data_IF_803802729469
#
_entry.id   IF_803802729469
#
_cell.length_a   1.000
_cell.length_b   1.000
_cell.length_c   1.000
_cell.angle_alpha   90.00
_cell.angle_beta   90.00
_cell.angle_gamma   90.00
#
_symmetry.space_group_name_H-M   'P 1'
#
loop_
_entity.id
_entity.type
_entity.pdbx_description
1 polymer ?
#
# COMPACT_ATOMS: atom_id res chain seq x y z
N UNK A 1 6.33 13.61 21.28
CA UNK A 1 5.33 13.96 19.44
C UNK A 1 3.34 14.18 20.63
N UNK A 2 2.80 13.66 21.62
CA UNK A 2 1.49 13.44 22.03
C UNK A 2 0.97 14.88 22.13
N UNK A 3 1.63 15.70 22.55
CA UNK A 3 1.35 17.46 22.62
C UNK A 3 1.28 17.99 21.18
N UNK A 4 2.13 17.54 20.00
CA UNK A 4 1.91 17.67 18.76
C UNK A 4 0.59 17.76 18.70
N UNK A 5 0.38 16.18 18.69
CA UNK A 5 -1.00 15.79 18.11
C UNK A 5 -2.25 16.13 19.15
N UNK A 6 -2.08 16.58 20.45
CA UNK A 6 -3.22 17.27 20.89
C UNK A 6 -3.66 18.25 20.56
N UNK A 7 -2.06 19.63 20.23
CA UNK A 7 -2.30 20.42 19.57
C UNK A 7 -2.76 20.83 18.29
N UNK A 8 -2.71 19.72 17.28
CA UNK A 8 -2.92 19.80 15.79
C UNK A 8 -4.96 19.17 15.76
N UNK A 9 -5.32 18.22 16.99
CA UNK A 9 -6.49 17.56 16.82
C UNK A 9 -7.34 18.81 17.65
N UNK A 10 -7.11 19.56 18.32
CA UNK A 10 -7.46 20.88 18.90
C UNK A 10 -7.83 21.65 17.89
N UNK A 11 -7.18 21.84 17.13
CA UNK A 11 -7.26 22.89 16.10
C UNK A 11 -8.08 22.56 14.78
N UNK A 12 -8.15 20.96 14.44
CA UNK A 12 -8.73 20.65 13.49
C UNK A 12 -10.18 21.07 14.46
N UNK A 13 -10.96 20.68 15.73
CA UNK A 13 -11.55 20.57 16.32
C UNK A 13 -12.81 22.09 16.56
N UNK A 14 -11.55 23.30 16.60
CA UNK A 14 -11.68 24.48 16.62
C UNK A 14 -12.43 24.92 15.04
N UNK A 15 -11.54 24.73 14.40
CA UNK A 15 -11.89 24.60 13.09
C UNK A 15 -13.06 24.38 12.25
N UNK A 16 -13.20 22.98 12.73
CA UNK A 16 -14.11 22.37 11.65
C UNK A 16 -15.42 21.73 12.66
N UNK A 17 -15.24 22.19 14.19
CA UNK A 17 -16.43 22.00 14.89
C UNK A 17 -17.65 20.18 14.46
N UNK A 18 -18.55 20.60 14.50
CA UNK A 18 -19.45 19.53 14.06
C UNK A 18 -19.56 18.69 12.86
N UNK A 19 -18.32 19.52 12.15
CA UNK A 19 -18.05 19.00 11.10
C UNK A 19 -16.79 17.54 10.95
N UNK A 20 -16.37 17.77 11.93
CA UNK A 20 -15.39 16.60 12.46
C UNK A 20 -15.66 15.68 13.37
N UNK A 21 -16.29 14.76 12.57
CA UNK A 21 -16.80 13.99 13.42
C UNK A 21 -16.20 12.68 14.12
N UNK A 22 -14.43 12.62 13.54
CA UNK A 22 -13.92 11.80 14.18
C UNK A 22 -12.38 12.26 13.63
N UNK A 23 -11.36 11.76 14.79
CA UNK A 23 -10.18 11.64 15.01
C UNK A 23 -9.42 10.24 15.34
N UNK A 24 -8.44 9.73 14.54
CA UNK A 24 -7.64 8.66 15.08
C UNK A 24 -6.28 8.65 15.06
N UNK A 25 -5.57 8.19 15.65
CA UNK A 25 -4.28 7.77 15.58
C UNK A 25 -4.39 6.37 15.26
N UNK A 26 -3.30 6.15 14.46
CA UNK A 26 -3.15 4.78 14.10
C UNK A 26 -1.83 4.73 13.48
N UNK A 27 -1.13 3.18 13.57
CA UNK A 27 0.12 3.05 13.04
C UNK A 27 0.94 3.07 14.61
N UNK A 28 2.59 3.35 14.59
CA UNK A 28 3.74 3.23 15.21
C UNK A 28 3.39 3.59 16.55
N UNK A 29 2.59 5.00 16.53
CA UNK A 29 2.42 6.09 17.66
C UNK A 29 1.63 5.26 18.57
N UNK A 30 0.07 4.92 17.71
CA UNK A 30 -0.57 4.68 18.53
C UNK A 30 -0.19 2.74 19.25
N UNK A 31 0.40 1.86 18.44
CA UNK A 31 1.57 0.68 19.28
C UNK A 31 1.49 1.18 20.16
N UNK A 32 2.73 2.72 20.05
CA UNK A 32 4.17 2.75 21.34
C UNK A 32 5.06 1.84 20.99
N UNK A 33 5.12 1.74 19.54
CA UNK A 33 6.51 1.76 18.91
C UNK A 33 7.16 2.65 18.12
N UNK A 34 6.85 3.82 17.92
CA UNK A 34 7.01 4.97 17.63
C UNK A 34 8.28 5.37 17.87
N UNK A 35 9.03 5.34 16.49
CA UNK A 35 10.41 6.20 16.55
C UNK A 35 10.94 7.47 15.50
N UNK A 36 10.73 8.44 16.17
CA UNK A 36 10.82 9.78 15.72
C UNK A 36 12.10 9.73 14.37
N UNK A 37 13.17 9.62 14.31
CA UNK A 37 14.29 8.93 13.05
C UNK A 37 13.50 8.35 11.87
N UNK A 38 12.44 7.36 12.07
CA UNK A 38 11.80 6.80 11.46
C UNK A 38 10.43 6.38 11.28
N UNK A 39 9.58 6.99 11.82
CA UNK A 39 8.05 6.96 12.18
C UNK A 39 7.79 7.80 11.85
N UNK A 40 6.38 8.05 10.80
CA UNK A 40 5.69 9.04 10.42
C UNK A 40 4.68 9.11 11.58
N UNK A 41 3.55 10.30 11.63
CA UNK A 41 2.73 10.23 12.15
C UNK A 41 1.50 10.07 11.65
N UNK A 42 0.58 8.93 12.03
CA UNK A 42 -0.29 8.19 10.84
C UNK A 42 -2.29 8.98 11.76
N UNK A 43 -2.33 9.98 11.46
CA UNK A 43 -3.95 10.66 11.86
C UNK A 43 -4.67 10.09 10.87
N UNK A 44 -5.70 9.97 11.39
CA UNK A 44 -6.91 9.98 10.18
C UNK A 44 -8.30 10.81 11.02
N UNK A 45 -8.67 11.89 9.52
CA UNK A 45 -9.89 12.19 10.11
C UNK A 45 -10.63 12.28 9.37
N UNK A 46 -11.94 11.83 10.15
CA UNK A 46 -13.63 11.53 9.53
C UNK A 46 -14.37 13.04 9.74
N UNK A 47 -14.82 13.27 8.49
CA UNK A 47 -15.46 14.48 8.62
C UNK A 47 -17.22 14.37 7.60
N UNK A 48 -17.54 15.54 7.69
CA UNK A 48 -19.30 15.55 7.21
C UNK A 48 -19.33 15.43 5.81
N UNK A 49 -19.80 15.01 4.92
CA UNK A 49 -19.93 15.03 3.61
C UNK A 49 -19.98 16.24 3.40
N UNK A 50 -20.31 17.39 3.89
CA UNK A 50 -20.13 18.90 3.57
C UNK A 50 -19.07 20.14 3.69
N UNK A 51 -18.18 19.13 3.86
CA UNK A 51 -16.45 19.86 3.52
C UNK A 51 -16.06 19.32 2.40
N UNK A 52 -15.36 20.42 2.09
CA UNK A 52 -14.65 20.50 0.87
C UNK A 52 -13.43 20.43 1.35
N UNK A 53 -12.44 19.46 0.24
CA UNK A 53 -11.12 19.05 0.27
C UNK A 53 -10.32 20.76 0.63
N UNK A 54 -10.61 21.54 -0.23
CA UNK A 54 -9.83 22.97 -0.47
C UNK A 54 -10.47 23.83 1.11
N UNK A 55 -11.44 23.62 2.19
CA UNK A 55 -11.50 23.93 2.70
C UNK A 55 -10.34 23.39 4.00
N UNK A 56 -10.52 21.90 3.80
CA UNK A 56 -9.15 21.14 4.50
C UNK A 56 -7.85 21.97 4.24
N UNK A 57 -7.53 21.85 3.61
CA UNK A 57 -5.95 22.46 2.76
C UNK A 57 -5.88 23.38 3.43
N UNK A 58 -6.74 24.78 3.31
CA UNK A 58 -6.85 25.88 4.11
C UNK A 58 -6.57 25.64 5.90
N UNK A 59 -7.30 24.79 6.31
CA UNK A 59 -6.98 24.78 7.66
C UNK A 59 -5.68 23.71 7.79
N UNK A 60 -5.35 22.63 7.07
CA UNK A 60 -4.24 22.02 7.13
C UNK A 60 -2.41 22.89 6.79
N UNK A 61 -2.81 23.64 5.64
CA UNK A 61 -1.93 25.20 5.39
C UNK A 61 -0.97 25.11 6.64
N UNK A 62 -1.28 25.72 7.68
CA UNK A 62 -0.79 26.79 8.78
C UNK A 62 -0.10 25.24 9.73
N UNK A 63 -1.22 24.04 9.86
CA UNK A 63 -0.70 22.97 11.10
C UNK A 63 0.80 22.58 9.80
N UNK A 64 1.00 22.38 8.64
CA UNK A 64 1.84 21.64 7.75
C UNK A 64 3.16 23.09 8.23
N UNK A 65 3.13 23.57 7.66
CA UNK A 65 4.02 25.17 8.09
C UNK A 65 4.92 25.02 9.42
N UNK A 66 4.11 24.28 10.88
CA UNK A 66 4.10 24.64 11.57
C UNK A 66 4.71 23.30 12.17
N UNK A 67 4.25 21.94 11.47
CA UNK A 67 4.44 20.63 12.63
C UNK A 67 5.10 19.77 11.62
N UNK A 68 4.95 19.98 10.31
CA UNK A 68 5.08 18.99 9.10
C UNK A 68 6.44 18.68 8.97
N UNK A 69 7.27 18.96 9.22
CA UNK A 69 9.00 17.92 10.00
C UNK A 69 8.57 16.80 11.01
N UNK A 70 7.76 17.38 12.21
CA UNK A 70 7.71 16.13 12.99
C UNK A 70 6.79 15.07 12.73
N UNK A 71 5.69 15.50 11.87
CA UNK A 71 4.64 14.52 11.59
C UNK A 71 4.83 13.46 10.16
N UNK A 72 5.63 14.39 9.48
CA UNK A 72 6.13 13.82 8.20
C UNK A 72 5.07 13.51 6.66
N UNK A 73 4.03 12.95 6.72
CA UNK A 73 2.53 12.86 6.46
C UNK A 73 1.62 13.91 6.93
N UNK A 74 1.06 13.84 6.03
CA UNK A 74 -0.62 14.49 5.87
C UNK A 74 -1.63 13.64 6.63
N UNK A 75 -3.10 14.29 6.94
CA UNK A 75 -3.50 13.44 8.21
C UNK A 75 -4.44 12.41 6.73
N UNK A 76 -4.74 11.50 7.04
CA UNK A 76 -5.80 10.96 5.84
C UNK A 76 -7.34 11.76 6.13
N UNK A 77 -8.19 11.88 4.78
CA UNK A 77 -9.37 12.53 5.34
C UNK A 77 -10.01 11.59 4.90
N UNK A 78 -10.93 11.13 5.13
CA UNK A 78 -12.27 10.62 4.74
C UNK A 78 -13.59 11.02 5.22
N UNK A 79 -14.65 10.94 4.25
CA UNK A 79 -16.20 10.66 5.25
C UNK A 79 -16.45 9.52 5.75
N UNK A 80 -17.66 9.10 5.86
CA UNK A 80 -17.95 8.44 6.47
C UNK A 80 -18.07 6.94 5.52
N UNK A 81 -18.59 7.12 4.80
CA UNK A 81 -18.67 6.15 3.15
C UNK A 81 -17.15 6.60 2.19
N UNK A 82 -16.30 7.21 2.17
CA UNK A 82 -15.35 7.08 1.92
C UNK A 82 -14.22 6.02 2.91
N UNK A 83 -14.46 6.28 4.05
CA UNK A 83 -14.08 5.31 4.99
C UNK A 83 -14.10 3.77 5.02
N UNK A 84 -15.62 3.83 5.21
CA UNK A 84 -16.50 2.32 4.80
C UNK A 84 -16.08 1.50 3.90
N UNK A 85 -16.01 2.28 2.81
CA UNK A 85 -15.40 1.73 1.33
C UNK A 85 -13.81 1.19 1.19
N UNK A 86 -13.19 2.04 2.13
CA UNK A 86 -11.73 1.89 2.54
C UNK A 86 -11.72 0.38 2.93
N UNK A 87 -12.44 0.65 4.31
CA UNK A 87 -12.28 -0.44 5.01
C UNK A 87 -12.31 -2.04 4.52
N UNK A 88 -14.09 -1.86 3.72
CA UNK A 88 -13.90 -3.09 3.31
C UNK A 88 -13.24 -3.56 1.70
N UNK A 89 -12.47 -2.56 1.61
CA UNK A 89 -11.57 -3.11 0.32
C UNK A 89 -10.34 -3.77 1.18
N UNK A 90 -9.98 -2.80 1.81
CA UNK A 90 -8.68 -2.92 2.85
C UNK A 90 -9.01 -3.50 4.98
N UNK A 91 -9.42 -5.17 4.32
CA UNK A 91 -9.65 -6.05 5.73
C UNK A 91 -8.46 -5.65 7.05
N UNK A 92 -7.25 -5.92 6.21
CA UNK A 92 -6.11 -5.86 7.56
C UNK A 92 -6.03 -4.22 8.18
N UNK A 93 -6.32 -2.91 7.13
CA UNK A 93 -6.41 -1.91 7.51
C UNK A 93 -7.51 -1.64 8.47
N UNK A 94 -8.88 -2.13 8.23
CA UNK A 94 -9.91 -2.25 9.26
C UNK A 94 -9.78 -2.58 10.70
N UNK A 95 -9.29 -3.80 10.65
CA UNK A 95 -8.41 -4.81 11.62
C UNK A 95 -7.86 -4.01 12.52
N UNK A 96 -6.52 -3.28 11.88
CA UNK A 96 -5.40 -2.70 12.50
C UNK A 96 -6.02 -1.61 12.84
N UNK A 97 -7.23 -0.60 12.15
CA UNK A 97 -7.00 0.42 13.03
C UNK A 97 -8.10 0.57 13.86
N UNK A 98 -8.87 -0.31 14.03
CA UNK A 98 -10.03 -0.61 15.24
C UNK A 98 -9.20 -1.44 16.13
N UNK A 99 -8.44 -2.55 16.24
CA UNK A 99 -7.57 -3.29 17.21
C UNK A 99 -6.53 -1.94 17.80
N UNK A 100 -6.18 -1.54 17.16
CA UNK A 100 -4.57 -1.25 17.06
C UNK A 100 -4.74 0.79 17.16
N UNK A 101 -5.71 1.31 16.63
CA UNK A 101 -5.94 2.46 16.63
C UNK A 101 -6.24 3.25 18.28
N UNK A 102 -5.84 4.52 18.62
CA UNK A 102 -6.84 5.46 19.18
C UNK A 102 -7.66 6.46 18.82
N UNK A 103 -8.86 6.83 19.49
CA UNK A 103 -9.35 7.44 19.47
C UNK A 103 -9.36 8.74 20.19
N UNK A 104 -8.86 10.07 19.14
CA UNK A 104 -8.29 11.03 19.32
C UNK A 104 -9.87 12.35 20.30
N UNK A 105 -10.78 11.57 19.13
CA UNK A 105 -12.17 12.58 19.38
C UNK A 105 -13.22 11.80 18.76
N UNK A 106 -14.18 11.48 19.25
CA UNK A 106 -15.41 11.07 19.01
C UNK A 106 -15.07 9.59 19.86
N UNK A 107 -16.85 9.14 19.85
CA UNK A 107 -16.98 8.00 20.35
C UNK A 107 -16.52 6.52 19.05
N UNK A 108 -16.47 5.35 19.84
CA UNK A 108 -15.91 4.16 19.10
C UNK A 108 -16.98 4.21 17.88
N UNK A 109 -15.38 4.16 16.46
CA UNK A 109 -15.84 4.22 15.35
C UNK A 109 -16.49 3.04 14.95
N UNK A 110 -16.90 1.68 15.44
CA UNK A 110 -17.03 0.62 15.08
C UNK A 110 -18.38 1.09 15.31
N UNK A 111 -18.87 1.51 16.37
CA UNK A 111 -20.21 1.48 17.12
C UNK A 111 -21.18 2.54 15.40
N UNK A 112 -20.49 2.97 14.90
CA UNK A 112 -21.48 4.06 13.81
C UNK A 112 -21.07 3.55 12.68
N UNK A 113 -20.07 2.44 12.38
CA UNK A 113 -19.85 2.22 10.73
C UNK A 113 -20.53 0.38 10.79
N UNK A 114 -20.29 -0.09 9.27
CA UNK A 114 -20.68 -1.21 8.73
C UNK A 114 -19.84 -2.06 9.68
N UNK A 115 -20.19 -3.27 9.73
CA UNK A 115 -19.66 -4.80 10.42
C UNK A 115 -18.33 -4.66 9.93
N UNK A 116 -17.25 -5.01 10.44
CA UNK A 116 -16.11 -5.34 9.80
C UNK A 116 -15.90 -6.52 8.67
N UNK A 117 -15.10 -6.21 7.83
CA UNK A 117 -15.19 -7.34 6.85
C UNK A 117 -14.54 -8.39 7.72
N UNK A 118 -14.33 -9.73 7.39
CA UNK A 118 -13.81 -10.98 7.80
C UNK A 118 -12.11 -10.82 7.05
N UNK A 119 -11.38 -10.36 7.64
CA UNK A 119 -10.04 -10.86 7.84
C UNK A 119 -9.92 -12.53 8.04
N UNK A 120 -9.89 -13.06 6.58
CA UNK A 120 -9.43 -14.15 6.85
C UNK A 120 -7.48 -13.90 6.95
N UNK A 121 -6.63 -15.15 7.24
CA UNK A 121 -5.79 -15.18 7.68
C UNK A 121 -4.62 -15.44 5.75
N UNK A 122 -5.30 -15.81 5.22
CA UNK A 122 -4.45 -15.58 3.82
C UNK A 122 -4.59 -14.32 3.43
N UNK A 123 -5.70 -13.75 3.51
CA UNK A 123 -5.91 -12.03 3.38
C UNK A 123 -4.50 -10.83 3.94
N UNK A 124 -4.70 -11.63 5.21
CA UNK A 124 -3.33 -10.43 6.27
C UNK A 124 -2.19 -10.99 6.11
N UNK A 125 -1.69 -12.13 5.54
CA UNK A 125 -0.26 -13.05 5.22
C UNK A 125 -0.38 -12.18 3.56
N UNK A 126 -1.32 -12.22 2.97
CA UNK A 126 -0.99 -11.59 1.63
C UNK A 126 -0.24 -10.31 1.52
N UNK A 127 -1.10 -8.97 2.24
CA UNK A 127 -0.54 -7.69 2.81
C UNK A 127 0.52 -7.90 3.08
N UNK A 128 1.29 -8.99 3.88
CA UNK A 128 2.15 -8.52 4.79
C UNK A 128 2.68 -8.73 4.25
N UNK A 129 2.75 -10.14 3.41
CA UNK A 129 3.81 -10.73 2.26
C UNK A 129 4.52 -9.37 1.28
N UNK A 130 3.25 -9.10 0.66
CA UNK A 130 3.23 -8.01 -0.29
C UNK A 130 4.05 -6.86 -0.06
N UNK A 131 4.23 -6.24 1.36
CA UNK A 131 4.92 -5.14 2.04
C UNK A 131 6.34 -5.62 2.43
N UNK A 132 6.45 -6.71 2.64
CA UNK A 132 7.84 -7.31 2.63
C UNK A 132 8.61 -7.52 1.43
N UNK A 133 7.83 -8.32 0.22
CA UNK A 133 8.48 -7.67 -1.26
C UNK A 133 8.99 -6.84 -1.37
N UNK A 134 8.32 -5.75 -1.16
CA UNK A 134 8.26 -4.10 -1.82
C UNK A 134 9.15 -3.84 -0.82
N UNK A 135 9.71 -4.19 0.40
CA UNK A 135 10.69 -3.26 1.78
C UNK A 135 11.58 -4.32 1.24
N UNK A 136 11.84 -5.37 0.72
CA UNK A 136 13.09 -6.02 0.28
C UNK A 136 14.15 -5.35 -0.43
N UNK A 137 13.72 -4.18 -1.27
CA UNK A 137 14.61 -3.58 -2.27
C UNK A 137 15.88 -3.17 -1.74
N UNK A 138 15.33 -2.66 -0.33
CA UNK A 138 16.91 -2.06 0.43
C UNK A 138 17.94 -3.12 0.13
N UNK A 139 17.90 -4.69 0.21
CA UNK A 139 18.92 -5.57 -0.06
C UNK A 139 20.04 -5.06 -1.57
N UNK A 140 18.87 -4.43 -2.64
CA UNK A 140 19.26 -3.85 -3.48
C UNK A 140 19.88 -2.27 -4.04
N UNK A 141 20.73 -2.40 -2.83
CA UNK A 141 21.06 -0.65 -2.08
C UNK A 141 21.85 0.03 -3.46
N UNK A 142 22.52 -0.83 -4.05
CA UNK A 142 23.64 -0.56 -5.00
C UNK A 142 23.23 -0.14 -6.40
N UNK A 143 22.07 -0.34 -6.62
CA UNK A 143 21.09 -0.13 -7.96
C UNK A 143 21.02 0.83 -7.88
N UNK A 144 20.41 1.82 -6.66
CA UNK A 144 19.72 3.25 -7.03
C UNK A 144 20.78 4.15 -6.00
N UNK A 145 20.30 5.31 -6.75
CA UNK A 145 21.01 6.36 -5.79
C UNK A 145 21.35 6.58 -4.00
N UNK A 146 22.17 6.93 -3.44
CA UNK A 146 21.96 6.85 -2.05
C UNK A 146 20.30 7.14 -1.29
N UNK A 147 20.14 8.13 -1.70
CA UNK A 147 18.83 8.89 -0.97
C UNK A 147 17.80 7.69 -1.33
N UNK A 148 17.52 6.86 -2.67
CA UNK A 148 16.41 5.91 -2.69
C UNK A 148 16.98 4.54 -1.59
N UNK A 149 18.33 4.62 -1.54
CA UNK A 149 18.68 3.37 -1.00
C UNK A 149 18.23 3.56 0.35
N UNK A 150 18.02 4.71 1.08
CA UNK A 150 18.27 5.42 2.73
C UNK A 150 16.76 4.98 2.44
N UNK A 151 15.98 5.97 1.67
CA UNK A 151 14.45 6.00 1.76
C UNK A 151 13.85 4.22 1.54
N UNK A 152 14.35 3.24 1.43
CA UNK A 152 14.18 1.72 0.89
C UNK A 152 14.62 1.27 2.32
N UNK A 153 15.88 1.48 3.30
CA UNK A 153 16.50 0.54 4.50
C UNK A 153 15.08 1.21 5.10
N UNK A 154 14.93 2.63 5.22
CA UNK A 154 13.70 3.35 6.77
C UNK A 154 12.88 2.50 6.57
N UNK A 155 11.68 2.15 4.94
CA UNK A 155 11.01 1.22 4.90
C UNK A 155 10.90 0.04 5.65
N UNK A 156 12.28 -0.49 4.93
CA UNK A 156 12.62 -2.22 5.78
C UNK A 156 12.09 -2.05 7.23
N UNK A 157 13.53 -1.01 7.46
CA UNK A 157 12.93 -0.87 9.75
C UNK A 157 11.57 -0.20 9.73
N UNK A 158 11.04 0.57 9.05
CA UNK A 158 9.27 0.59 9.40
C UNK A 158 8.87 -0.68 9.38
N UNK A 159 8.44 -1.93 8.27
CA UNK A 159 8.06 -2.78 7.81
C UNK A 159 8.38 -3.76 9.47
N UNK A 160 9.71 -4.12 9.52
CA UNK A 160 10.31 -4.67 10.50
C UNK A 160 9.82 -4.43 12.04
N UNK A 161 9.74 -3.12 12.28
CA UNK A 161 9.01 -2.94 13.92
C UNK A 161 7.64 -3.34 13.66
N UNK A 162 6.82 -3.05 12.31
CA UNK A 162 5.60 -3.09 12.83
C UNK A 162 5.09 -4.80 12.53
N UNK A 163 6.24 -5.72 11.93
CA UNK A 163 6.26 -6.85 12.10
C UNK A 163 6.61 -7.60 13.86
N UNK A 164 7.46 -6.63 13.92
CA UNK A 164 8.16 -7.38 15.44
C UNK A 164 7.85 -6.69 16.64
N UNK A 165 7.40 -5.74 16.33
CA UNK A 165 6.89 -5.15 17.80
C UNK A 165 7.70 -4.46 18.78
N UNK A 166 8.91 -4.70 18.44
CA UNK A 166 10.19 -4.12 19.29
C UNK A 166 11.10 -3.30 18.28
N UNK A 167 11.89 -2.90 19.38
CA UNK A 167 12.91 -1.55 18.44
C UNK A 167 13.97 -2.48 17.65
N UNK A 168 14.85 -1.98 16.74
CA UNK A 168 15.46 -2.43 15.88
C UNK A 168 17.28 -1.98 16.08
N UNK A 169 18.17 -2.96 15.95
CA UNK A 169 19.47 -2.60 16.38
C UNK A 169 19.67 -0.98 15.75
N UNK A 170 20.06 0.35 15.57
CA UNK A 170 20.21 1.18 14.64
C UNK A 170 21.05 0.83 13.54
N UNK A 171 22.13 0.11 13.93
CA UNK A 171 23.28 -0.20 12.86
C UNK A 171 22.90 -1.54 12.09
N UNK A 172 21.86 -2.28 12.08
CA UNK A 172 21.51 -3.69 11.94
C UNK A 172 21.80 -3.13 9.97
N UNK A 173 22.48 -3.81 9.35
CA UNK A 173 22.19 -3.94 7.94
C UNK A 173 20.89 -4.47 7.25
N UNK A 174 20.38 -4.30 6.39
CA UNK A 174 19.09 -4.38 5.52
C UNK A 174 18.91 -6.26 5.56
N UNK A 175 20.09 -6.85 5.09
CA UNK A 175 19.79 -8.39 5.24
C UNK A 175 19.67 -8.43 6.59
N UNK A 176 19.99 -8.35 7.59
CA UNK A 176 19.62 -8.48 9.23
C UNK A 176 17.96 -8.38 9.34
N UNK A 177 17.66 -7.28 8.88
CA UNK A 177 16.79 -6.43 8.85
C UNK A 177 15.57 -7.73 8.23
N UNK A 178 15.90 -7.31 7.31
CA UNK A 178 14.72 -8.26 5.96
C UNK A 178 14.63 -9.88 6.39
N UNK A 179 15.84 -10.72 7.28
CA UNK A 179 16.03 -11.87 7.94
C UNK A 179 14.82 -12.22 9.15
N UNK A 180 15.18 -11.17 9.89
CA UNK A 180 14.27 -11.60 10.76
C UNK A 180 12.68 -10.99 10.67
N UNK A 181 12.38 -10.22 9.53
CA UNK A 181 11.01 -10.64 8.80
C UNK A 181 10.45 -11.47 8.27
N UNK A 182 11.33 -12.60 7.17
CA UNK A 182 11.49 -13.77 6.85
C UNK A 182 11.21 -14.85 7.76
N UNK A 183 12.25 -14.90 8.85
CA UNK A 183 12.32 -15.63 10.19
C UNK A 183 10.54 -15.36 10.67
N UNK A 184 9.58 -14.72 10.83
CA UNK A 184 8.38 -14.53 11.26
C UNK A 184 7.44 -14.94 10.21
N UNK A 185 7.23 -14.15 8.97
CA UNK A 185 6.68 -14.41 7.89
C UNK A 185 6.30 -15.47 7.69
N UNK A 186 7.55 -16.98 7.49
CA UNK A 186 7.97 -17.55 6.87
C UNK A 186 6.93 -18.50 7.24
N UNK A 187 7.12 -19.10 8.39
CA UNK A 187 6.47 -20.10 9.04
C UNK A 187 4.91 -20.06 9.52
N UNK A 188 4.67 -18.42 9.41
CA UNK A 188 3.29 -18.40 9.68
C UNK A 188 2.40 -18.18 8.47
N UNK A 189 3.16 -18.03 6.95
CA UNK A 189 2.72 -18.35 5.54
C UNK A 189 2.19 -19.73 5.34
N UNK A 190 3.34 -20.50 5.90
CA UNK A 190 3.63 -21.86 5.56
C UNK A 190 2.38 -22.69 6.62
N UNK A 191 2.10 -22.63 7.55
CA UNK A 191 0.67 -23.09 8.60
C UNK A 191 -0.87 -22.72 8.15
N UNK A 192 -0.51 -21.68 7.05
CA UNK A 192 -2.17 -21.34 6.51
C UNK A 192 -2.57 -22.63 6.47
N UNK A 193 -4.10 -22.42 6.44
CA UNK A 193 -5.22 -24.22 6.25
C UNK A 193 -4.90 -23.89 4.15
N UNK A 194 -4.53 -25.11 4.12
CA UNK A 194 -4.67 -25.36 2.37
C UNK A 194 -5.42 -26.06 1.95
N UNK A 195 -6.62 -25.30 0.90
CA UNK A 195 -7.53 -26.52 0.44
C UNK A 195 -6.38 -26.92 -1.05
N UNK A 196 -5.71 -26.30 -1.58
CA UNK A 196 -4.19 -26.96 -2.46
C UNK A 196 -3.11 -26.86 -2.01
N UNK A 197 -2.28 -28.15 -1.81
CA UNK A 197 -0.80 -27.59 -0.96
C UNK A 197 -0.38 -26.68 -1.51
N UNK A 198 0.35 -25.88 -1.02
CA UNK A 198 0.82 -24.61 -1.09
C UNK A 198 2.51 -25.14 -1.34
N UNK A 199 2.40 -26.51 -1.69
CA UNK A 199 3.84 -27.16 -1.66
C UNK A 199 4.38 -26.72 -2.50
N UNK A 200 4.83 -25.23 -2.65
CA UNK A 200 5.89 -24.81 -4.30
C UNK A 200 6.96 -25.90 -4.17
N UNK A 201 7.63 -26.75 -5.43
CA UNK A 201 8.54 -27.65 -5.33
C UNK A 201 9.46 -26.79 -4.80
N UNK A 202 10.38 -27.69 -3.63
CA UNK A 202 11.35 -27.08 -3.23
C UNK A 202 12.53 -27.26 -4.07
N UNK A 203 12.11 -27.33 -5.51
CA UNK A 203 13.79 -27.46 -6.33
C UNK A 203 13.98 -26.28 -5.93
N UNK A 204 15.70 -26.01 -5.79
CA UNK A 204 16.86 -25.03 -6.37
C UNK A 204 16.68 -25.05 -7.87
N UNK A 205 16.84 -24.19 -8.60
CA UNK A 205 16.85 -24.53 -9.95
C UNK A 205 18.08 -23.70 -10.44
N UNK A 206 18.85 -22.89 -9.74
CA UNK A 206 20.19 -22.14 -10.29
C UNK A 206 21.32 -22.87 -9.01
N UNK A 207 22.44 -22.77 -10.13
CA UNK A 207 23.93 -23.30 -9.65
C UNK A 207 24.54 -21.82 -8.73
N UNK A 208 24.03 -21.05 -8.90
CA UNK A 208 24.88 -19.56 -8.47
C UNK A 208 24.07 -19.22 -7.65
N UNK A 209 22.76 -19.62 -7.14
CA UNK A 209 22.21 -18.80 -5.85
C UNK A 209 21.50 -19.86 -5.65
N UNK A 210 21.83 -20.42 -4.05
CA UNK A 210 21.25 -21.52 -3.43
C UNK A 210 19.88 -21.31 -2.89
N UNK A 211 19.17 -22.01 -3.23
CA UNK A 211 17.66 -21.79 -3.37
C UNK A 211 16.72 -21.26 -3.85
N UNK A 212 17.38 -20.34 -5.12
CA UNK A 212 16.81 -19.75 -6.00
C UNK A 212 15.98 -20.80 -6.97
N UNK A 213 15.00 -20.19 -7.39
CA UNK A 213 13.59 -21.27 -8.04
C UNK A 213 13.34 -20.22 -9.74
N UNK A 214 13.36 -19.33 -9.27
CA UNK A 214 12.66 -18.62 -10.35
C UNK A 214 13.24 -17.29 -10.55
N UNK A 215 12.84 -16.44 -11.50
CA UNK A 215 12.71 -15.01 -12.15
C UNK A 215 12.21 -14.70 -12.63
N UNK A 216 11.44 -13.16 -12.33
CA UNK A 216 10.34 -12.31 -12.87
C UNK A 216 10.93 -11.37 -13.35
N UNK A 217 10.68 -10.38 -14.49
CA UNK A 217 10.62 -8.60 -14.39
C UNK A 217 9.08 -8.28 -14.18
N UNK A 218 8.95 -7.60 -13.58
CA UNK A 218 7.61 -6.70 -12.90
C UNK A 218 8.04 -5.36 -13.82
N UNK A 219 7.49 -4.20 -14.31
CA UNK A 219 7.46 -2.81 -14.98
C UNK A 219 8.96 -2.69 -16.03
N UNK A 220 9.25 -3.67 -16.51
CA UNK A 220 10.70 -3.45 -17.31
C UNK A 220 12.08 -3.21 -16.64
N UNK A 221 11.73 -2.66 -15.79
CA UNK A 221 12.99 -1.76 -14.75
C UNK A 221 13.35 -2.77 -13.04
N UNK A 222 12.41 -3.69 -12.65
CA UNK A 222 12.23 -4.27 -11.69
C UNK A 222 12.46 -5.95 -11.26
N UNK A 223 13.26 -6.34 -11.52
CA UNK A 223 13.96 -7.85 -11.31
C UNK A 223 12.92 -8.25 -9.64
N UNK A 224 12.56 -9.45 -10.41
CA UNK A 224 12.15 -10.19 -8.60
C UNK A 224 12.76 -11.77 -8.79
N UNK A 225 13.56 -11.62 -7.53
CA UNK A 225 14.11 -12.96 -7.36
C UNK A 225 13.02 -13.57 -6.56
N UNK A 226 12.62 -14.60 -6.84
CA UNK A 226 11.98 -15.85 -6.38
C UNK A 226 12.55 -17.30 -5.69
N UNK A 227 12.75 -17.61 -4.65
CA UNK A 227 13.09 -18.24 -3.71
C UNK A 227 12.29 -19.82 -3.18
N UNK A 228 13.04 -21.41 -3.11
CA UNK A 228 11.93 -21.47 -2.81
C UNK A 228 11.44 -21.67 -1.22
N UNK A 229 12.87 -21.29 -0.60
CA UNK A 229 12.24 -21.03 1.07
C UNK A 229 12.70 -19.61 0.98
N UNK A 230 12.75 -18.94 2.09
CA UNK A 230 14.03 -17.66 2.36
C UNK A 230 14.04 -17.68 4.24
N UNK A 231 15.20 -18.35 4.23
CA UNK A 231 15.77 -17.78 5.89
C UNK A 231 16.53 -16.56 6.23
N UNK A 232 16.56 -16.11 7.13
CA UNK A 232 18.00 -15.25 7.36
C UNK A 232 19.08 -15.59 7.28
N UNK A 233 19.26 -17.04 7.55
CA UNK A 233 20.73 -17.58 7.55
C UNK A 233 20.82 -17.61 5.86
N UNK A 234 19.89 -17.87 5.15
CA UNK A 234 20.03 -17.93 3.77
C UNK A 234 20.18 -16.31 3.01
N UNK A 235 19.12 -15.14 3.33
CA UNK A 235 19.80 -14.33 3.04
C UNK A 235 21.33 -13.64 3.47
N UNK A 236 21.68 -13.99 4.82
CA UNK A 236 22.96 -13.04 5.23
C UNK A 236 23.99 -14.22 4.43
N UNK A 237 23.87 -14.96 4.09
CA UNK A 237 24.97 -16.08 2.93
C UNK A 237 25.18 -15.20 1.61
N UNK A 238 23.77 -14.42 1.09
CA UNK A 238 23.87 -13.94 -0.66
C UNK A 238 25.17 -12.72 -0.57
N UNK A 239 25.92 -12.96 -1.41
CA UNK A 239 26.23 -11.00 -1.13
C UNK A 239 25.97 -10.35 -2.55
N UNK A 240 24.76 -9.93 -1.38
CA UNK A 240 23.85 -8.90 -2.00
C UNK A 240 24.45 -7.70 -3.13
N UNK A 241 25.38 -7.08 -2.27
CA UNK A 241 26.35 -6.16 -3.21
C UNK A 241 26.38 -6.55 -4.55
N UNK A 242 27.38 -7.83 -5.02
CA UNK A 242 27.34 -8.21 -5.65
C UNK A 242 26.22 -8.55 -6.69
N UNK A 243 25.54 -8.78 -6.35
CA UNK A 243 24.00 -9.43 -7.08
C UNK A 243 23.87 -8.12 -7.48
N UNK A 244 23.45 -7.14 -6.91
CA UNK A 244 23.10 -5.71 -7.19
C UNK A 244 23.57 -5.13 -8.25
N UNK A 245 25.07 -4.90 -7.89
CA UNK A 245 25.76 -4.12 -8.97
C UNK A 245 26.37 -5.15 -10.20
N UNK A 246 26.05 -6.79 -10.21
CA UNK A 246 25.71 -6.81 -11.70
C UNK A 246 24.39 -6.79 -12.39
N UNK A 247 23.13 -6.80 -11.46
CA UNK A 247 21.86 -6.34 -11.94
C UNK A 247 21.43 -4.77 -12.58
N UNK A 248 22.29 -3.92 -11.50
CA UNK A 248 22.35 -2.62 -12.43
C UNK A 248 22.52 -2.36 -13.47
N UNK A 249 23.21 -2.93 -14.58
CA UNK A 249 23.26 -2.80 -15.74
C UNK A 249 21.98 -2.55 -16.32
N UNK A 250 21.11 -3.77 -16.53
CA UNK A 250 19.48 -3.87 -17.06
C UNK A 250 18.36 -3.98 -16.33
N UNK A 251 18.31 -3.59 -14.91
CA UNK A 251 17.44 -3.12 -13.77
C UNK A 251 18.19 -2.23 -12.87
N UNK A 252 16.63 -1.55 -12.65
CA UNK A 252 16.54 -0.50 -11.13
C UNK A 252 16.31 -0.81 -10.05
N UNK A 253 15.87 -1.63 -10.18
CA UNK A 253 15.28 -2.30 -8.40
C UNK A 253 15.23 -3.78 -8.71
N UNK A 254 15.32 -4.09 -7.37
CA UNK A 254 15.20 -5.81 -7.49
C UNK A 254 14.72 -5.79 -5.93
N UNK A 255 13.52 -6.74 -6.31
CA UNK A 255 13.34 -7.41 -4.85
C UNK A 255 13.22 -8.78 -4.89
N UNK A 256 12.88 -9.44 -3.46
CA UNK A 256 12.99 -10.79 -3.11
C UNK A 256 12.17 -11.33 -2.26
N UNK A 257 11.64 -12.27 -2.56
CA UNK A 257 10.61 -12.95 -1.99
C UNK A 257 10.26 -14.68 -2.22
N UNK A 258 9.59 -15.56 -1.31
CA UNK A 258 9.67 -16.75 -1.68
C UNK A 258 8.28 -17.02 -2.72
N UNK A 259 8.73 -18.61 -3.06
CA UNK A 259 7.45 -19.11 -4.07
C UNK A 259 5.95 -19.44 -3.18
N UNK A 260 5.81 -19.59 -1.93
CA UNK A 260 4.75 -19.59 -1.08
C UNK A 260 3.89 -17.75 -1.41
N UNK A 261 5.06 -17.20 -0.73
CA UNK A 261 4.55 -15.86 -0.28
C UNK A 261 4.65 -15.06 -1.81
N UNK A 262 5.09 -15.27 -2.73
CA UNK A 262 4.59 -14.84 -4.20
C UNK A 262 3.36 -15.39 -4.95
N UNK A 263 2.83 -16.41 -4.35
CA UNK A 263 1.56 -16.98 -4.80
C UNK A 263 0.64 -16.50 -4.15
N UNK A 264 0.66 -16.48 -3.03
CA UNK A 264 -0.22 -15.64 -2.37
C UNK A 264 -0.40 -14.17 -2.31
N UNK A 265 0.92 -13.26 -2.64
CA UNK A 265 0.96 -11.98 -2.75
C UNK A 265 -0.25 -11.83 -4.34
N UNK A 266 0.00 -12.97 -5.09
CA UNK A 266 -0.55 -12.86 -6.79
C UNK A 266 -1.69 -12.94 -6.60
N UNK A 267 -2.49 -13.69 -5.60
CA UNK A 267 -4.05 -14.15 -5.37
C UNK A 267 -4.73 -13.72 -4.69
N UNK A 268 -4.26 -12.83 -3.30
CA UNK A 268 -5.36 -12.54 -2.82
C UNK A 268 -4.76 -10.88 -2.95
N UNK A 269 -3.73 -10.03 -2.96
CA UNK A 269 -3.28 -8.65 -2.82
C UNK A 269 -3.07 -8.50 -4.17
N UNK A 270 -2.52 -9.21 -5.38
CA UNK A 270 -2.36 -8.48 -6.83
C UNK A 270 -2.90 -9.49 -8.00
N UNK A 271 -4.36 -9.78 -7.65
CA UNK A 271 -4.67 -10.41 -8.74
C UNK A 271 -5.00 -10.12 -10.31
N UNK A 272 -5.18 -8.84 -9.79
CA UNK A 272 -5.07 -8.16 -11.62
C UNK A 272 -3.63 -8.66 -12.33
N UNK A 273 -2.63 -8.39 -11.42
CA UNK A 273 -1.56 -8.90 -11.79
C UNK A 273 -0.69 -10.28 -12.70
N UNK A 274 -1.61 -10.99 -12.35
CA UNK A 274 -1.78 -12.49 -12.58
C UNK A 274 -2.56 -12.44 -13.70
N UNK A 275 -3.77 -11.70 -14.08
CA UNK A 275 -4.57 -11.95 -15.03
C UNK A 275 -4.38 -11.19 -16.42
N UNK A 276 -3.53 -10.03 -16.07
CA UNK A 276 -2.78 -9.10 -17.32
C UNK A 276 -1.75 -9.72 -17.25
N UNK A 277 -0.67 -10.49 -16.62
CA UNK A 277 0.59 -11.38 -16.75
C UNK A 277 1.61 -10.18 -17.02
N UNK A 278 1.35 -9.40 -15.73
CA UNK A 278 2.18 -7.96 -15.52
C UNK A 278 3.55 -8.59 -14.83
N UNK A 279 3.73 -9.86 -14.29
CA UNK A 279 5.02 -10.07 -14.00
C UNK A 279 5.18 -11.78 -14.72
N UNK A 280 6.32 -10.94 -15.76
CA UNK A 280 6.60 -12.25 -16.95
C UNK A 280 7.80 -12.72 -16.24
N UNK A 281 7.83 -14.48 -16.30
CA UNK A 281 8.67 -15.20 -15.61
C UNK A 281 9.76 -15.27 -16.80
N UNK A 282 11.20 -15.15 -16.47
CA UNK A 282 12.68 -14.97 -17.12
C UNK A 282 13.25 -16.23 -17.48
N UNK A 283 12.77 -16.94 -15.90
CA UNK A 283 13.72 -18.31 -15.99
C UNK A 283 13.29 -18.68 -14.90
N UNK A 284 13.47 -20.74 -14.71
CA UNK A 284 13.40 -21.27 -13.80
C UNK A 284 11.98 -22.14 -13.51
N UNK A 285 11.38 -22.41 -12.46
CA UNK A 285 9.99 -23.37 -12.22
C UNK A 285 9.29 -21.92 -12.34
N UNK A 286 8.22 -21.93 -13.19
CA UNK A 286 7.06 -20.67 -12.53
C UNK A 286 5.99 -20.99 -11.73
N UNK A 287 6.20 -20.38 -9.96
CA UNK A 287 5.45 -20.85 -9.55
C UNK A 287 3.43 -20.05 -9.27
N UNK A 288 3.41 -19.74 -10.36
CA UNK A 288 2.29 -18.52 -10.79
C UNK A 288 1.96 -19.42 -12.19
N UNK A 289 2.09 -20.00 -12.67
CA UNK A 289 1.53 -20.83 -14.09
C UNK A 289 0.16 -21.36 -13.47
N UNK A 290 0.15 -21.42 -12.61
CA UNK A 290 -1.24 -22.47 -12.07
C UNK A 290 -2.27 -21.55 -11.54
N UNK A 291 -1.65 -20.75 -11.14
CA UNK A 291 -2.24 -19.57 -9.75
C UNK A 291 -3.64 -19.24 -10.02
N UNK A 292 -4.68 -19.47 -9.85
CA UNK A 292 -6.06 -19.32 -10.14
C UNK A 292 -6.83 -18.26 -9.28
N UNK A 293 -7.24 -17.05 -9.45
CA UNK A 293 -7.78 -15.88 -8.92
C UNK A 293 -9.33 -15.86 -9.08
N UNK A 294 -10.48 -15.62 -7.82
CA UNK A 294 -11.83 -15.27 -7.91
C UNK A 294 -11.98 -14.17 -8.59
N UNK A 295 -13.16 -14.17 -9.33
CA UNK A 295 -13.60 -12.14 -9.89
C UNK A 295 -13.77 -11.55 -8.33
N UNK A 296 -14.36 -12.47 -7.28
CA UNK A 296 -14.07 -11.08 -6.14
C UNK A 296 -12.90 -10.63 -5.70
N UNK A 297 -11.87 -11.58 -6.14
CA UNK A 297 -10.48 -11.00 -5.64
C UNK A 297 -9.91 -9.87 -6.71
N UNK A 298 -10.47 -10.09 -8.34
CA UNK A 298 -10.04 -9.10 -8.94
C UNK A 298 -10.72 -8.07 -8.99
N UNK A 299 -11.82 -7.88 -8.48
CA UNK A 299 -13.13 -6.64 -8.48
C UNK A 299 -12.23 -6.01 -7.38
N UNK A 300 -11.76 -6.46 -5.99
CA UNK A 300 -11.38 -5.83 -4.71
C UNK A 300 -10.16 -5.23 -5.31
N UNK A 301 -9.20 -6.17 -6.22
CA UNK A 301 -7.81 -5.26 -6.52
C UNK A 301 -8.39 -3.72 -7.05
N UNK A 302 -9.07 -3.86 -8.51
CA UNK A 302 -9.75 -2.92 -9.21
C UNK A 302 -9.89 -1.60 -8.27
N UNK A 303 -10.85 -1.88 -7.59
CA UNK A 303 -11.46 -1.30 -6.39
C UNK A 303 -10.51 -0.43 -5.41
N UNK A 304 -9.11 -1.12 -5.11
CA UNK A 304 -8.55 -0.46 -3.83
C UNK A 304 -7.25 0.28 -5.00
N UNK A 305 -7.39 0.68 -6.22
CA UNK A 305 -6.23 1.20 -6.74
C UNK A 305 -6.53 2.13 -6.64
N UNK A 306 -7.63 2.42 -7.10
CA UNK A 306 -8.88 4.68 -6.80
C UNK A 306 -9.18 4.51 -5.20
N UNK A 307 -9.26 3.94 -4.67
CA UNK A 307 -9.38 4.22 -2.91
C UNK A 307 -8.09 4.48 -2.18
N UNK A 308 -7.44 4.31 -2.53
CA UNK A 308 -5.78 4.40 -1.82
C UNK A 308 -5.19 5.64 -3.03
N UNK A 309 -5.43 6.05 -3.61
CA UNK A 309 -5.14 7.13 -4.55
C UNK A 309 -5.77 8.39 -3.89
N UNK A 310 -7.36 7.64 -3.70
CA UNK A 310 -8.13 9.23 -2.95
C UNK A 310 -7.86 8.91 -1.75
N UNK A 311 -8.13 8.51 -0.89
CA UNK A 311 -7.49 8.24 0.48
C UNK A 311 -6.51 8.98 0.97
N UNK A 312 -5.45 8.51 0.24
CA UNK A 312 -3.68 8.60 0.56
C UNK A 312 -2.97 9.48 -0.54
N UNK A 313 -2.97 9.02 -0.95
CA UNK A 313 -1.73 9.88 -2.23
C UNK A 313 -2.57 10.71 -2.69
N UNK A 314 -3.80 11.46 -3.49
CA UNK A 314 -3.55 12.50 -3.10
C UNK A 314 -4.04 13.59 -2.24
N UNK A 315 -4.85 12.69 -1.48
CA UNK A 315 -4.97 13.95 -0.62
C UNK A 315 -3.08 14.57 0.14
N UNK A 316 -2.31 13.49 0.55
CA UNK A 316 -1.79 13.89 0.80
C UNK A 316 -0.90 14.74 -0.06
N UNK A 317 -0.59 14.58 -1.43
CA UNK A 317 0.01 15.44 -2.12
C UNK A 317 -0.63 16.45 -2.35
N UNK A 318 -1.95 16.85 -2.55
CA UNK A 318 -3.19 17.71 -2.54
C UNK A 318 -2.62 18.88 -1.12
N UNK A 319 -2.77 18.11 -0.24
CA UNK A 319 -2.81 19.16 1.30
C UNK A 319 -1.18 19.90 1.50
N UNK A 320 -0.58 18.95 1.19
CA UNK A 320 0.98 19.52 1.36
C UNK A 320 1.96 20.18 0.08
N UNK A 321 1.30 20.09 -1.31
CA UNK A 321 1.93 21.24 -1.74
C UNK A 321 1.64 22.15 -1.72
N UNK A 322 2.64 23.43 -2.60
CA UNK A 322 2.67 24.60 -2.43
C UNK A 322 1.27 25.36 -3.53
N UNK A 323 1.35 25.93 -3.32
CA UNK A 323 0.10 27.46 -4.30
C UNK A 323 0.66 27.10 -5.93
N UNK A 324 1.67 26.66 -6.50
CA UNK A 324 2.26 27.37 -7.67
C UNK A 324 2.75 25.93 -7.99
N UNK A 325 2.34 24.19 -7.28
CA UNK A 325 2.35 23.19 -7.22
C UNK A 325 1.18 22.50 -7.73
N UNK A 326 -0.23 22.74 -7.27
CA UNK A 326 -1.16 22.42 -7.83
C UNK A 326 -1.38 21.82 -8.86
N UNK A 327 -0.89 22.58 -9.88
CA UNK A 327 -1.11 21.82 -11.43
C UNK A 327 -0.35 20.57 -11.69
N UNK A 328 0.71 20.99 -11.03
CA UNK A 328 1.37 18.98 -11.43
C UNK A 328 0.53 18.23 -10.55
N UNK A 329 0.11 18.63 -9.51
CA UNK A 329 -0.52 17.36 -8.24
C UNK A 329 -1.53 17.14 -8.97
N UNK A 330 -2.69 17.81 -9.73
CA UNK A 330 -3.61 17.75 -10.91
C UNK A 330 -3.39 16.71 -11.93
N UNK A 331 -2.09 17.24 -13.09
CA UNK A 331 -1.54 16.48 -13.86
C UNK A 331 -1.16 14.86 -13.54
N UNK A 332 -0.30 14.68 -12.18
CA UNK A 332 -0.06 13.15 -12.05
C UNK A 332 -1.23 12.59 -11.56
N UNK A 333 -2.21 13.30 -11.24
CA UNK A 333 -3.31 12.26 -10.81
C UNK A 333 -4.25 11.86 -11.57
N UNK A 334 -4.45 13.51 -12.75
CA UNK A 334 -5.13 12.63 -14.29
C UNK A 334 -4.71 11.65 -14.82
N UNK A 335 -3.33 11.32 -14.77
CA UNK A 335 -2.36 10.35 -15.17
C UNK A 335 -2.91 8.83 -14.66
N UNK A 336 -2.53 9.14 -13.24
CA UNK A 336 -3.50 7.91 -12.55
C UNK A 336 -4.83 7.78 -12.54
N UNK A 337 -5.36 8.49 -13.17
CA UNK A 337 -6.98 8.27 -13.54
C UNK A 337 -6.96 7.55 -14.66
N UNK A 338 -6.13 8.25 -15.84
CA UNK A 338 -5.80 7.35 -17.06
C UNK A 338 -5.46 5.69 -16.73
N UNK A 339 -4.30 5.51 -15.85
CA UNK A 339 -4.64 4.35 -15.66
C UNK A 339 -5.41 3.24 -15.10
N UNK A 340 -6.35 3.96 -13.69
CA UNK A 340 -7.43 3.22 -13.92
C UNK A 340 -8.48 3.04 -14.89
N UNK A 341 -8.55 3.62 -15.73
CA UNK A 341 -9.44 3.73 -17.32
C UNK A 341 -8.69 2.45 -17.73
N UNK A 342 -7.70 2.56 -17.99
CA UNK A 342 -6.88 1.74 -18.99
C UNK A 342 -6.92 0.20 -18.67
N UNK A 343 -6.98 0.03 -16.98
CA UNK A 343 -6.79 -0.93 -16.39
C UNK A 343 -8.93 -1.39 -16.84
N UNK A 344 -9.63 -0.64 -16.61
CA UNK A 344 -10.98 -0.92 -16.87
C UNK A 344 -10.85 -1.09 -18.60
N UNK A 345 -10.49 -0.87 -19.23
CA UNK A 345 -10.51 -1.40 -20.51
C UNK A 345 -9.66 -2.43 -20.94
N UNK A 346 -9.00 -3.26 -20.11
CA UNK A 346 -8.09 -4.81 -19.94
C UNK A 346 -9.49 -5.15 -19.21
N UNK A 347 -10.09 -4.89 -18.51
CA UNK A 347 -11.06 -5.88 -17.28
C UNK A 347 -11.99 -6.04 -18.52
N UNK A 348 -12.35 -5.47 -19.52
CA UNK A 348 -13.50 -5.22 -20.16
C UNK A 348 -12.88 -6.43 -21.37
N UNK A 349 -11.41 -6.26 -21.55
CA UNK A 349 -11.52 -7.10 -23.24
C UNK A 349 -11.13 -8.88 -22.54
N UNK A 350 -11.07 -9.04 -21.07
CA UNK A 350 -10.83 -10.16 -20.49
C UNK A 350 -12.17 -10.20 -19.87
N UNK A 351 -13.48 -9.99 -20.09
CA UNK A 351 -14.87 -10.39 -20.13
C UNK A 351 -15.28 -10.11 -18.76
N UNK A 352 -14.32 -9.32 -17.37
CA UNK A 352 -14.13 -9.44 -16.31
C UNK A 352 -16.01 -8.21 -16.07
N UNK A 353 -15.86 -7.27 -16.86
CA UNK A 353 -16.61 -6.00 -16.57
C UNK A 353 -16.98 -5.61 -17.96
N UNK A 354 -18.38 -4.90 -18.13
CA UNK A 354 -18.84 -4.61 -18.89
C UNK A 354 -18.61 -3.49 -19.65
N UNK A 355 -18.55 -2.94 -21.03
CA UNK A 355 -18.16 -1.98 -21.73
C UNK A 355 -19.03 -1.01 -21.39
N UNK A 356 -18.16 0.39 -20.66
CA UNK A 356 -19.24 1.74 -20.74
C UNK A 356 -18.36 2.66 -20.42
N UNK A 357 -18.94 3.98 -20.70
CA UNK A 357 -17.98 5.12 -20.43
C UNK A 357 -18.09 5.68 -19.52
N UNK A 358 -17.14 6.04 -18.71
CA UNK A 358 -17.26 6.82 -17.51
C UNK A 358 -18.43 8.21 -17.64
N UNK A 359 -19.57 8.43 -16.44
CA UNK A 359 -20.61 9.33 -16.75
C UNK A 359 -20.58 10.87 -16.63
N UNK A 360 -19.38 11.33 -16.43
CA UNK A 360 -18.94 12.73 -16.67
C UNK A 360 -17.54 12.32 -17.26
N UNK A 361 -16.85 13.15 -18.38
CA UNK A 361 -15.44 13.67 -18.40
C UNK A 361 -14.59 14.44 -17.54
N UNK A 362 -13.56 14.53 -17.20
CA UNK A 362 -12.57 15.51 -15.97
C UNK A 362 -12.88 16.61 -17.43
N UNK A 363 -12.61 17.93 -16.19
CA UNK A 363 -12.80 19.37 -17.10
C UNK A 363 -12.02 19.42 -17.71
N UNK A 364 -11.40 20.09 -18.57
CA UNK A 364 -10.45 20.78 -18.99
C UNK A 364 -9.16 21.81 -18.53
N UNK A 365 -7.81 22.09 -19.25
CA UNK A 365 -7.48 22.67 -18.82
C UNK A 365 -7.75 24.42 -18.39
N UNK A 366 -8.54 24.95 -18.84
CA UNK A 366 -9.30 26.36 -18.61
C UNK A 366 -10.18 26.10 -17.53
N UNK A 367 -10.85 25.00 -16.84
CA UNK A 367 -11.85 24.91 -16.34
C UNK A 367 -10.91 25.22 -14.92
N UNK A 368 -11.78 26.15 -13.45
CA UNK A 368 -10.38 26.25 -12.49
C UNK A 368 -10.00 25.23 -11.89
N UNK A 369 -8.72 25.25 -11.25
CA UNK A 369 -8.17 24.40 -10.52
C UNK A 369 -9.22 23.75 -9.38
N UNK A 370 -9.70 24.25 -8.62
CA UNK A 370 -10.84 23.14 -7.67
C UNK A 370 -11.62 22.92 -7.91
N UNK A 371 -12.79 22.95 -9.31
CA UNK A 371 -13.66 22.02 -10.06
C UNK A 371 -12.51 20.66 -10.34
N UNK A 372 -11.14 20.89 -11.07
CA UNK A 372 -9.87 20.12 -11.36
C UNK A 372 -9.98 18.88 -10.42
N UNK A 373 -9.76 19.42 -9.19
CA UNK A 373 -9.20 18.65 -8.00
C UNK A 373 -10.66 18.22 -7.62
N UNK A 374 -11.46 18.40 -7.45
CA UNK A 374 -13.18 17.74 -6.85
C UNK A 374 -13.62 17.26 -8.17
N UNK A 375 -13.12 16.95 -9.17
CA UNK A 375 -13.83 16.24 -10.32
C UNK A 375 -12.73 15.31 -10.36
N UNK A 376 -11.55 15.23 -10.05
CA UNK A 376 -10.49 14.11 -9.55
C UNK A 376 -11.13 13.37 -8.52
N UNK A 377 -11.52 13.38 -7.49
CA UNK A 377 -11.65 13.13 -6.49
C UNK A 377 -13.39 12.56 -6.50
N UNK A 378 -13.96 12.85 -7.16
CA UNK A 378 -15.18 12.58 -7.53
C UNK A 378 -15.47 11.48 -8.76
N UNK A 379 -14.17 11.09 -9.52
CA UNK A 379 -13.78 9.87 -10.10
C UNK A 379 -13.65 8.92 -9.62
N UNK A 380 -12.23 9.40 -8.36
CA UNK A 380 -11.76 8.16 -7.99
C UNK A 380 -13.53 7.55 -7.02
N UNK A 381 -13.58 8.08 -6.65
CA UNK A 381 -14.73 7.43 -5.59
C UNK A 381 -15.88 6.50 -6.35
N UNK A 382 -16.00 6.88 -7.23
CA UNK A 382 -17.05 6.83 -8.79
C UNK A 382 -16.48 5.00 -8.93
N UNK A 383 -15.15 5.52 -9.43
CA UNK A 383 -14.30 3.95 -9.74
C UNK A 383 -14.37 3.06 -8.71
N UNK A 384 -13.84 3.52 -7.51
CA UNK A 384 -13.88 2.63 -6.23
C UNK A 384 -15.29 2.11 -6.22
N UNK A 385 -16.34 2.87 -6.37
CA UNK A 385 -17.56 2.26 -5.51
C UNK A 385 -17.91 1.86 -6.97
N UNK A 386 -17.89 1.64 -8.58
CA UNK A 386 -18.06 1.00 -9.39
C UNK A 386 -17.55 -0.33 -8.89
N UNK A 387 -16.22 -0.56 -8.60
CA UNK A 387 -15.61 -2.00 -8.95
C UNK A 387 -15.85 -2.99 -7.22
N UNK A 388 -16.41 -2.04 -5.79
CA UNK A 388 -16.52 -2.80 -4.72
C UNK A 388 -18.40 -3.24 -4.97
N UNK A 389 -19.27 -2.52 -5.48
CA UNK A 389 -20.39 -3.14 -6.03
C UNK A 389 -20.05 -4.90 -7.01
N UNK A 390 -19.27 -4.17 -7.89
CA UNK A 390 -19.01 -5.33 -8.74
C UNK A 390 -18.41 -7.07 -8.30
N UNK A 391 -17.61 -6.37 -6.77
CA UNK A 391 -16.98 -7.39 -6.11
C UNK A 391 -18.23 -8.27 -4.93
N UNK A 392 -18.95 -6.98 -4.60
CA UNK A 392 -20.19 -7.66 -3.47
C UNK A 392 -20.99 -8.74 -4.23
N UNK A 393 -21.43 -8.52 -6.34
CA UNK A 393 -22.16 -9.12 -6.71
C UNK A 393 -21.42 -10.54 -7.43
N UNK A 394 -20.32 -10.57 -6.92
CA UNK A 394 -19.61 -11.63 -7.26
C UNK A 394 -18.93 -12.58 -6.25
N UNK A 395 -19.73 -12.43 -4.99
CA UNK A 395 -19.25 -13.04 -3.77
C UNK A 395 -20.50 -14.71 -3.73
#
# INVERSE_FOLDING_TARGET
>A
MERIIHAITKQYLRELDKDLEFAYLYGSLAQRNYDPNESDVNLLLVVSNRVSIHHMRDIFRPIWETYGRQIRRAPLIATRNTLARHMLLRPYFAHHLVHDGQSLLGGNLLDQMPPLPDLADHDAYAYLAYDALLASAALGAGMVPAEEAAADLLRLRRIARRFLGEALPPDAPATAVFGRIQDHLDPAVHALPTDQPWASDRTATSPLLPGLQTTYIRDQETMVLVFSHLSANQIDTIAWDKLAGRLAKDYRRLLVTSSVQYRLIHQFERPLDLVFRRSQPTWGLDPLADLQTTRRLQMRHAARTPADIQLDTLTNAYLTAADDEIHQVIHDYQNRLLNVRLENELLNRFGLVEKFSEPRPLPDREAPITERVDAIFQHLSWWSDYYAKKMLQAA
#
